data_IF_819734281140
#
_entry.id   IF_819734281140
#
_cell.length_a   1.000
_cell.length_b   1.000
_cell.length_c   1.000
_cell.angle_alpha   90.00
_cell.angle_beta   90.00
_cell.angle_gamma   90.00
#
_symmetry.space_group_name_H-M   'P 1'
#
loop_
_entity.id
_entity.type
_entity.pdbx_description
1 polymer ?
#
# COMPACT_ATOMS: atom_id res chain seq x y z
N UNK A 1 -11.40 12.16 -36.86
CA UNK A 1 -12.44 11.63 -36.84
C UNK A 1 -12.45 10.48 -35.55
N UNK A 2 -12.78 11.22 -34.27
CA UNK A 2 -12.82 9.99 -33.53
C UNK A 2 -14.09 9.36 -33.40
N UNK A 3 -14.26 7.75 -33.64
CA UNK A 3 -15.74 7.20 -33.89
C UNK A 3 -15.87 6.83 -32.09
N UNK A 4 -16.65 7.51 -32.07
CA UNK A 4 -16.86 6.68 -30.20
C UNK A 4 -17.05 5.70 -29.71
N UNK A 5 -17.07 4.23 -29.32
CA UNK A 5 -17.19 3.09 -29.18
C UNK A 5 -18.27 3.90 -28.33
N UNK A 6 -19.47 4.20 -28.84
CA UNK A 6 -20.39 3.94 -27.65
C UNK A 6 -20.89 2.40 -28.01
N UNK A 7 -21.18 1.44 -26.53
CA UNK A 7 -21.67 0.41 -26.54
C UNK A 7 -23.33 0.96 -26.81
N UNK A 8 -23.94 0.25 -27.89
CA UNK A 8 -25.12 0.40 -27.89
C UNK A 8 -26.47 0.19 -27.15
N UNK A 9 -26.50 1.51 -26.52
CA UNK A 9 -27.40 0.93 -25.36
C UNK A 9 -28.93 0.24 -26.03
N UNK A 10 -28.88 -1.36 -26.06
CA UNK A 10 -30.23 -1.57 -26.60
C UNK A 10 -31.77 -0.84 -25.56
N UNK A 11 -31.96 -0.18 -26.32
CA UNK A 11 -33.47 0.27 -25.76
C UNK A 11 -34.13 -0.75 -25.70
N UNK A 12 -34.89 -1.75 -24.68
CA UNK A 12 -35.86 -2.43 -23.97
C UNK A 12 -37.00 -2.06 -25.08
N UNK A 13 -37.77 -2.49 -25.41
CA UNK A 13 -38.97 -2.35 -25.63
C UNK A 13 -40.35 -2.37 -24.46
N UNK A 14 -40.81 -1.39 -24.14
CA UNK A 14 -41.62 -1.80 -23.16
C UNK A 14 -42.76 -2.77 -23.01
N UNK A 15 -42.99 -3.38 -21.74
CA UNK A 15 -43.25 -4.62 -22.37
C UNK A 15 -42.39 -6.16 -21.48
N UNK A 16 -40.61 -6.03 -22.22
CA UNK A 16 -40.58 -7.36 -21.82
C UNK A 16 -39.70 -7.45 -20.62
N UNK A 17 -39.85 -8.54 -19.57
CA UNK A 17 -39.07 -9.27 -18.74
C UNK A 17 -37.79 -7.94 -18.50
N UNK A 18 -36.55 -7.20 -17.53
CA UNK A 18 -35.83 -6.94 -18.15
C UNK A 18 -34.78 -8.17 -18.02
N UNK A 19 -33.68 -7.87 -19.10
CA UNK A 19 -32.66 -8.80 -19.37
C UNK A 19 -31.72 -9.56 -18.22
N UNK A 20 -31.17 -10.11 -18.40
CA UNK A 20 -30.02 -10.42 -16.99
C UNK A 20 -28.95 -9.41 -16.45
N UNK A 21 -28.72 -8.43 -17.92
CA UNK A 21 -27.77 -7.24 -18.23
C UNK A 21 -27.87 -6.58 -17.09
N UNK A 22 -30.00 -6.05 -17.64
CA UNK A 22 -30.23 -4.83 -17.00
C UNK A 22 -30.37 -4.67 -15.46
N UNK A 23 -31.02 -6.33 -15.40
CA UNK A 23 -31.32 -6.31 -14.06
C UNK A 23 -29.89 -6.49 -12.86
N UNK A 24 -28.72 -7.32 -13.44
CA UNK A 24 -27.50 -6.51 -12.64
C UNK A 24 -26.91 -5.48 -12.94
N UNK A 25 -27.47 -4.77 -13.65
CA UNK A 25 -26.83 -3.22 -13.75
C UNK A 25 -27.94 -2.52 -13.01
N UNK A 26 -28.99 -2.70 -12.43
CA UNK A 26 -29.64 -2.32 -11.43
C UNK A 26 -29.33 -2.29 -9.96
N UNK A 27 -28.50 -3.48 -10.30
CA UNK A 27 -28.19 -3.92 -8.87
C UNK A 27 -26.60 -3.43 -8.51
N UNK A 28 -26.07 -2.75 -9.36
CA UNK A 28 -24.74 -2.24 -9.02
C UNK A 28 -25.02 -1.13 -7.58
N UNK A 29 -23.52 -1.35 -6.98
CA UNK A 29 -23.19 0.09 -6.13
C UNK A 29 -23.45 1.42 -6.80
N UNK A 30 -23.99 2.13 -6.11
CA UNK A 30 -23.39 3.81 -6.78
C UNK A 30 -22.42 4.30 -6.50
N UNK A 31 -22.47 3.63 -4.96
CA UNK A 31 -21.17 4.19 -4.16
C UNK A 31 -20.11 3.55 -4.22
N UNK A 32 -18.72 4.28 -4.17
CA UNK A 32 -17.31 4.33 -3.95
C UNK A 32 -16.45 4.40 -2.74
N UNK A 33 -15.31 3.22 -2.60
CA UNK A 33 -15.15 3.86 -1.26
C UNK A 33 -13.48 3.87 -1.74
N UNK A 34 -12.69 4.94 -1.66
CA UNK A 34 -11.34 5.18 -1.96
C UNK A 34 -11.04 5.41 -0.32
N UNK A 35 -9.67 5.05 0.05
CA UNK A 35 -9.03 4.85 1.06
C UNK A 35 -7.64 5.51 0.50
N UNK A 36 -6.53 6.27 1.35
CA UNK A 36 -5.57 6.90 1.26
C UNK A 36 -4.43 6.48 2.21
N UNK A 37 -2.81 6.14 2.15
CA UNK A 37 -2.15 5.29 2.52
C UNK A 37 -1.20 6.33 2.08
N UNK A 38 -0.48 7.13 3.04
CA UNK A 38 1.09 7.27 2.96
C UNK A 38 1.63 7.83 4.22
N UNK A 39 3.08 7.69 4.37
CA UNK A 39 3.91 7.94 5.19
C UNK A 39 3.43 9.23 5.59
N UNK A 40 3.68 9.55 7.08
CA UNK A 40 3.89 11.05 7.24
C UNK A 40 4.34 11.95 6.09
N UNK A 41 4.47 13.35 6.40
CA UNK A 41 4.90 14.33 4.87
C UNK A 41 4.76 14.00 3.55
N UNK A 42 4.02 12.54 3.32
CA UNK A 42 4.12 12.32 1.72
C UNK A 42 2.68 13.32 0.88
N UNK A 43 1.78 13.56 2.03
CA UNK A 43 0.73 14.66 1.55
C UNK A 43 -0.49 13.59 1.16
N UNK A 44 -0.76 12.50 2.08
CA UNK A 44 -2.35 12.50 2.26
C UNK A 44 -3.15 13.13 2.04
N UNK A 45 -3.51 14.06 2.62
CA UNK A 45 -4.47 15.38 2.38
C UNK A 45 -4.43 15.76 1.26
N UNK A 46 -3.27 15.97 0.59
CA UNK A 46 -3.16 16.60 -0.47
C UNK A 46 -4.22 15.64 -1.58
N UNK A 47 -3.51 14.55 -1.61
CA UNK A 47 -4.18 13.44 -1.93
C UNK A 47 -5.76 13.30 -2.38
N UNK A 48 -6.34 13.41 -0.98
CA UNK A 48 -7.70 13.67 -0.59
C UNK A 48 -8.24 14.54 -1.32
N UNK A 49 -8.11 15.94 -1.12
CA UNK A 49 -8.15 16.96 -2.24
C UNK A 49 -7.76 17.16 -3.49
N UNK A 50 -7.73 16.91 -3.87
CA UNK A 50 -7.67 16.03 -5.45
C UNK A 50 -8.52 15.25 -5.55
N UNK A 51 -9.04 14.18 -5.37
CA UNK A 51 -10.01 12.93 -4.87
C UNK A 51 -11.40 13.65 -4.88
N UNK A 52 -11.54 14.85 -3.74
CA UNK A 52 -12.25 15.13 -3.71
C UNK A 52 -12.71 16.42 -5.05
N UNK A 53 -12.13 16.64 -5.36
CA UNK A 53 -12.45 17.52 -7.05
C UNK A 53 -12.91 16.54 -8.04
N UNK A 54 -11.75 15.48 -8.48
CA UNK A 54 -12.10 14.64 -9.25
C UNK A 54 -13.50 14.17 -9.07
N UNK A 55 -13.97 13.31 -7.89
CA UNK A 55 -14.95 12.93 -7.62
C UNK A 55 -16.19 14.02 -8.03
N UNK A 56 -15.87 15.08 -7.16
CA UNK A 56 -16.78 16.14 -7.94
C UNK A 56 -17.05 16.23 -9.27
N UNK A 57 -16.58 16.83 -9.78
CA UNK A 57 -16.09 16.89 -11.27
C UNK A 57 -16.96 15.60 -12.21
N UNK A 58 -17.09 14.38 -12.11
CA UNK A 58 -17.69 12.98 -12.00
C UNK A 58 -18.72 13.24 -11.57
N UNK A 59 -19.61 14.00 -10.89
CA UNK A 59 -20.88 13.75 -10.64
C UNK A 59 -21.57 13.43 -9.72
N UNK A 60 -20.10 12.87 -8.07
CA UNK A 60 -20.37 12.33 -7.45
C UNK A 60 -20.64 13.39 -5.90
N UNK A 61 -21.31 12.64 -5.09
CA UNK A 61 -21.56 13.09 -3.74
C UNK A 61 -20.20 12.62 -2.88
N UNK A 62 -19.79 13.64 -2.57
CA UNK A 62 -17.87 13.60 -2.09
C UNK A 62 -18.37 13.61 -0.53
N UNK A 63 -18.16 12.38 0.27
CA UNK A 63 -17.83 12.39 1.97
C UNK A 63 -16.35 12.03 2.12
N UNK A 64 -15.88 12.85 2.94
CA UNK A 64 -14.43 12.80 3.83
C UNK A 64 -14.86 12.23 5.29
N UNK A 65 -13.86 11.11 5.67
CA UNK A 65 -13.71 10.75 6.69
C UNK A 65 -12.58 10.19 7.11
N UNK A 66 -12.46 10.83 8.29
CA UNK A 66 -11.07 10.80 8.53
C UNK A 66 -10.87 10.24 10.04
N UNK A 67 -9.87 9.00 9.68
CA UNK A 67 -9.19 8.38 11.00
C UNK A 67 -8.87 9.15 12.18
N UNK A 68 -8.48 10.45 12.31
CA UNK A 68 -8.27 11.44 13.65
C UNK A 68 -9.42 11.69 13.79
N UNK A 69 -10.72 12.09 13.46
CA UNK A 69 -12.32 11.99 14.15
C UNK A 69 -12.37 11.02 14.54
N UNK A 70 -12.46 9.63 14.16
CA UNK A 70 -13.18 8.53 15.02
C UNK A 70 -12.13 8.09 15.61
N UNK A 71 -11.30 8.54 15.70
CA UNK A 71 -10.66 8.08 16.39
C UNK A 71 -10.53 8.93 18.08
N UNK A 72 -11.04 10.37 17.83
CA UNK A 72 -11.32 11.02 18.71
C UNK A 72 -13.04 10.95 19.42
N UNK A 73 -13.49 10.61 18.36
CA UNK A 73 -14.86 10.20 19.01
C UNK A 73 -15.17 9.40 19.91
N UNK A 74 -14.14 8.33 19.50
CA UNK A 74 -14.07 6.74 20.48
C UNK A 74 -13.28 6.91 21.64
N UNK A 75 -12.01 8.11 21.58
CA UNK A 75 -11.60 8.64 23.07
C UNK A 75 -12.48 8.90 23.69
N UNK A 76 -13.04 9.83 23.45
CA UNK A 76 -14.36 10.81 24.00
C UNK A 76 -15.71 9.57 24.56
N UNK A 77 -15.93 8.80 24.20
CA UNK A 77 -16.61 7.73 24.42
C UNK A 77 -16.41 6.89 25.47
N UNK A 78 -14.82 6.65 25.48
CA UNK A 78 -14.17 5.69 26.50
C UNK A 78 -13.61 6.70 27.58
N UNK A 79 -13.90 7.73 27.83
CA UNK A 79 -13.67 8.57 28.29
C UNK A 79 -12.41 9.00 28.81
N UNK A 80 -11.64 8.93 27.57
CA UNK A 80 -10.18 9.14 27.66
C UNK A 80 -9.87 10.76 26.96
N UNK A 81 -9.21 11.26 27.71
CA UNK A 81 -8.32 12.69 27.75
C UNK A 81 -7.69 12.77 25.93
N UNK A 82 -8.21 13.43 25.33
CA UNK A 82 -7.50 13.90 23.90
C UNK A 82 -7.32 15.31 23.97
N UNK A 83 -5.97 15.56 22.99
CA UNK A 83 -6.00 16.97 23.10
C UNK A 83 -6.72 17.88 22.52
N UNK A 84 -6.95 19.25 22.91
CA UNK A 84 -7.98 20.10 22.25
C UNK A 84 -7.96 20.57 20.83
N UNK A 85 -8.50 20.94 20.15
CA UNK A 85 -8.65 21.46 18.71
C UNK A 85 -7.44 22.69 18.34
N UNK A 86 -6.42 22.85 19.15
CA UNK A 86 -5.16 23.48 18.80
C UNK A 86 -4.48 23.37 16.91
N UNK A 87 -3.55 24.50 17.57
CA UNK A 87 -2.30 23.92 16.19
C UNK A 87 -1.72 22.51 16.12
N UNK A 88 -1.73 22.13 15.27
CA UNK A 88 -1.26 20.62 15.30
C UNK A 88 0.37 20.95 15.45
N UNK A 89 1.02 20.11 16.89
CA UNK A 89 2.05 20.04 17.27
C UNK A 89 2.70 18.56 16.63
N UNK A 90 3.96 18.20 17.21
CA UNK A 90 4.60 16.57 16.85
C UNK A 90 3.48 16.35 18.16
N UNK A 91 3.90 16.68 19.11
CA UNK A 91 3.45 15.82 20.49
C UNK A 91 1.59 15.61 20.45
N UNK A 92 0.83 16.24 19.45
CA UNK A 92 -0.45 16.54 19.70
C UNK A 92 -0.79 14.77 18.51
N UNK A 93 -0.26 15.33 17.46
CA UNK A 93 0.10 13.81 16.24
C UNK A 93 0.00 12.89 16.83
N UNK A 94 1.25 13.05 17.91
CA UNK A 94 1.70 11.44 18.79
C UNK A 94 1.00 10.99 19.29
N UNK A 95 0.60 11.95 20.39
CA UNK A 95 -1.01 11.15 21.18
C UNK A 95 -1.79 10.73 20.15
N UNK A 96 -2.61 11.40 19.27
CA UNK A 96 -3.64 10.47 18.27
C UNK A 96 -3.07 9.08 17.75
N UNK A 97 -1.57 9.21 17.68
CA UNK A 97 -1.65 8.17 17.05
C UNK A 97 -1.20 6.93 18.28
N UNK A 98 -1.05 7.10 19.51
CA UNK A 98 -0.92 6.36 20.97
C UNK A 98 -2.43 5.61 20.73
N UNK A 99 -3.51 7.03 20.66
CA UNK A 99 -4.88 6.76 21.02
C UNK A 99 -5.42 6.11 20.03
N UNK A 100 -4.67 5.70 18.95
CA UNK A 100 -5.53 5.10 17.63
C UNK A 100 -4.54 3.47 17.83
N UNK A 101 -3.61 3.36 18.41
CA UNK A 101 -2.87 2.10 18.60
C UNK A 101 -3.80 1.36 19.69
N UNK A 102 -4.29 2.35 20.92
CA UNK A 102 -5.24 1.27 21.84
C UNK A 102 -6.82 1.10 21.41
N UNK A 103 -7.14 2.42 20.17
CA UNK A 103 -7.89 1.92 20.00
C UNK A 103 -8.11 0.68 18.63
N UNK A 104 -6.76 -0.16 18.77
CA UNK A 104 -6.70 -1.11 17.80
C UNK A 104 -6.00 -2.43 18.52
N UNK A 105 -6.42 -2.72 20.09
CA UNK A 105 -5.37 -3.29 21.46
C UNK A 105 -6.51 -4.74 20.79
N UNK A 106 -8.14 -4.46 20.75
CA UNK A 106 -8.60 -5.59 20.40
C UNK A 106 -9.00 -5.98 19.36
N UNK A 107 -8.94 -4.93 18.39
CA UNK A 107 -8.94 -5.45 16.93
C UNK A 107 -7.91 -4.43 16.19
N UNK A 108 -7.26 -5.07 15.42
CA UNK A 108 -6.24 -3.93 14.09
C UNK A 108 -7.29 -3.36 13.33
N UNK A 109 -8.61 -3.81 13.21
CA UNK A 109 -9.34 -3.23 11.93
C UNK A 109 -10.39 -2.31 12.68
N UNK A 110 -10.63 -1.84 14.15
CA UNK A 110 -11.73 -1.25 14.66
C UNK A 110 -11.49 0.42 14.07
N UNK A 111 -10.25 1.24 13.46
CA UNK A 111 -10.49 2.05 12.71
C UNK A 111 -11.81 2.37 11.39
N UNK A 112 -11.37 1.21 10.84
CA UNK A 112 -11.89 0.83 9.76
C UNK A 112 -13.25 0.12 10.21
N UNK A 113 -13.47 -0.53 11.05
CA UNK A 113 -15.10 -0.75 11.38
C UNK A 113 -15.92 0.60 11.65
N UNK A 114 -15.11 1.50 12.32
CA UNK A 114 -15.26 2.85 12.97
C UNK A 114 -15.90 3.95 11.78
N UNK A 115 -15.04 3.73 10.75
CA UNK A 115 -15.41 4.11 9.17
C UNK A 115 -16.29 3.63 8.59
N UNK A 116 -16.88 2.37 8.95
CA UNK A 116 -18.17 1.47 8.16
C UNK A 116 -19.04 1.84 9.28
N UNK A 117 -19.22 2.16 10.66
CA UNK A 117 -20.52 2.63 11.45
C UNK A 117 -20.68 4.34 10.88
N UNK A 118 -19.97 5.49 10.58
CA UNK A 118 -20.20 6.48 10.31
C UNK A 118 -20.33 6.19 8.61
N UNK A 119 -19.90 5.49 7.75
CA UNK A 119 -21.20 5.14 6.70
C UNK A 119 -22.43 4.63 6.50
N UNK A 120 -22.37 3.92 7.82
CA UNK A 120 -23.99 3.60 7.82
C UNK A 120 -24.78 4.49 8.41
N UNK A 121 -24.50 5.36 9.52
CA UNK A 121 -24.99 5.85 10.02
C UNK A 121 -25.37 7.26 8.99
N UNK A 122 -24.25 7.71 7.95
CA UNK A 122 -24.53 8.52 7.20
C UNK A 122 -25.73 8.28 6.02
N UNK A 123 -25.58 7.01 5.71
CA UNK A 123 -26.86 6.53 4.38
C UNK A 123 -27.96 6.51 5.29
N UNK A 124 -28.30 5.70 6.82
CA UNK A 124 -28.98 5.44 7.67
C UNK A 124 -30.07 7.17 7.61
N UNK A 125 -29.60 8.40 7.99
CA UNK A 125 -30.03 9.85 8.05
C UNK A 125 -30.53 10.11 6.59
N UNK A 126 -29.84 10.08 5.72
CA UNK A 126 -30.42 10.34 4.34
C UNK A 126 -31.50 9.26 3.87
N UNK A 127 -31.69 8.40 3.84
CA UNK A 127 -32.72 7.42 3.88
C UNK A 127 -34.26 7.51 4.42
N UNK A 128 -33.81 8.28 5.94
CA UNK A 128 -35.09 8.56 6.81
C UNK A 128 -35.22 6.92 7.24
N UNK A 129 -33.78 6.53 7.56
CA UNK A 129 -34.05 5.19 8.48
C UNK A 129 -33.18 5.20 9.47
N UNK A 130 -33.60 4.76 10.56
CA UNK A 130 -33.51 4.58 11.96
C UNK A 130 -31.86 3.50 11.96
N UNK A 131 -30.64 3.90 12.12
CA UNK A 131 -29.96 2.90 12.49
C UNK A 131 -29.55 2.47 13.50
N UNK A 132 -29.37 1.09 13.01
CA UNK A 132 -29.57 0.13 14.39
C UNK A 132 -28.37 -0.67 14.08
N UNK A 133 -27.39 -0.66 15.44
CA UNK A 133 -26.04 -1.26 15.39
C UNK A 133 -26.15 -2.70 15.02
N UNK A 134 -25.18 -3.05 13.84
CA UNK A 134 -25.10 -4.59 13.00
C UNK A 134 -25.99 -4.78 11.98
N UNK A 135 -27.07 -3.87 11.76
CA UNK A 135 -28.43 -3.88 10.73
C UNK A 135 -27.97 -3.33 9.42
N UNK A 136 -28.14 -4.27 8.31
CA UNK A 136 -27.80 -3.63 6.96
C UNK A 136 -28.64 -2.13 6.56
N UNK A 137 -27.67 -1.11 6.42
CA UNK A 137 -28.44 -0.23 5.96
C UNK A 137 -28.60 0.00 4.68
N UNK A 138 -29.61 0.04 3.63
CA UNK A 138 -29.15 -0.28 2.01
C UNK A 138 -29.29 1.62 1.73
N UNK A 139 -28.33 1.71 0.46
CA UNK A 139 -28.19 2.96 0.15
C UNK A 139 -29.37 3.60 -0.97
N UNK A 140 -29.57 4.84 -1.17
CA UNK A 140 -30.45 5.00 -2.15
C UNK A 140 -29.46 5.26 -3.65
N UNK A 141 -30.41 5.64 -4.62
CA UNK A 141 -30.03 5.67 -5.95
C UNK A 141 -28.99 6.84 -6.17
N UNK A 142 -28.21 7.05 -5.31
CA UNK A 142 -27.49 8.77 -5.43
C UNK A 142 -26.03 8.20 -5.74
N UNK A 143 -25.09 8.67 -6.39
CA UNK A 143 -23.65 8.56 -6.69
C UNK A 143 -22.99 9.13 -5.42
N UNK A 144 -22.01 8.17 -4.49
CA UNK A 144 -21.80 8.88 -3.74
C UNK A 144 -20.63 8.31 -3.86
N UNK A 145 -19.05 8.79 -3.54
CA UNK A 145 -17.77 8.48 -2.86
C UNK A 145 -17.55 9.27 -1.34
N UNK A 146 -17.30 7.73 -0.93
CA UNK A 146 -16.52 7.95 0.57
C UNK A 146 -15.17 8.18 0.74
N UNK A 147 -14.29 9.13 0.66
CA UNK A 147 -13.11 9.11 1.03
C UNK A 147 -12.64 8.98 2.24
N UNK A 148 -12.11 7.68 2.52
CA UNK A 148 -11.33 7.64 4.01
C UNK A 148 -10.04 8.14 4.19
N UNK A 149 -9.78 8.61 4.83
CA UNK A 149 -8.42 9.59 5.39
C UNK A 149 -7.53 9.28 6.30
N UNK A 150 -6.38 8.78 5.87
CA UNK A 150 -5.12 8.00 6.71
C UNK A 150 -5.43 6.36 7.49
N UNK A 151 -5.67 5.74 6.37
CA UNK A 151 -5.64 4.39 6.61
C UNK A 151 -4.31 3.65 7.07
N UNK A 152 -3.62 3.24 8.14
CA UNK A 152 -2.79 3.07 9.09
C UNK A 152 -2.15 1.65 9.02
N UNK A 153 -2.95 0.38 8.84
CA UNK A 153 -2.76 -0.92 9.15
C UNK A 153 -3.43 -1.76 8.18
N UNK A 154 -2.23 -3.13 7.91
CA UNK A 154 -3.13 -3.80 6.86
C UNK A 154 -4.76 -4.50 6.80
N UNK A 155 -4.82 -4.90 8.46
CA UNK A 155 -5.66 -5.39 8.47
C UNK A 155 -7.37 -4.37 8.30
N UNK A 156 -6.90 -2.67 8.31
CA UNK A 156 -7.63 -2.36 8.28
C UNK A 156 -8.30 -2.03 6.85
N UNK A 157 -7.46 -2.14 5.67
CA UNK A 157 -7.05 -2.52 4.38
C UNK A 157 -8.11 -3.92 4.17
N UNK A 158 -7.57 -4.93 4.53
CA UNK A 158 -8.33 -6.38 4.20
C UNK A 158 -9.53 -6.19 4.53
N UNK A 159 -10.27 -5.66 5.60
CA UNK A 159 -11.52 -5.39 6.16
C UNK A 159 -11.98 -4.50 5.46
N UNK A 160 -11.63 -3.45 4.32
CA UNK A 160 -12.06 -2.61 3.65
C UNK A 160 -12.03 -3.33 2.60
N UNK A 161 -11.52 -4.25 1.87
CA UNK A 161 -11.53 -4.28 0.59
C UNK A 161 -12.67 -5.69 0.59
N UNK A 162 -12.79 -6.65 1.72
CA UNK A 162 -13.62 -7.69 1.97
C UNK A 162 -14.84 -7.43 1.99
N UNK A 163 -14.98 -5.86 2.09
CA UNK A 163 -17.10 -5.76 2.79
C UNK A 163 -17.04 -5.02 1.56
N UNK A 164 -16.35 -4.53 0.73
CA UNK A 164 -16.41 -3.47 -0.33
C UNK A 164 -16.40 -4.03 -1.92
N UNK A 165 -15.49 -4.70 -2.07
CA UNK A 165 -14.87 -5.80 -2.77
C UNK A 165 -14.50 -4.81 -4.08
N UNK A 166 -14.78 -4.63 -5.60
CA UNK A 166 -14.59 -4.10 -6.44
C UNK A 166 -14.71 -2.28 -6.46
N UNK A 167 -15.66 -1.93 -5.27
CA UNK A 167 -16.00 -0.63 -5.43
C UNK A 167 -14.94 0.03 -4.23
N UNK A 168 -13.91 -0.78 -3.72
CA UNK A 168 -12.96 -0.20 -2.90
C UNK A 168 -11.77 -0.03 -3.36
N UNK A 169 -11.09 0.97 -3.50
CA UNK A 169 -9.67 1.30 -3.83
C UNK A 169 -8.80 2.06 -3.04
N UNK A 170 -7.60 1.32 -2.47
CA UNK A 170 -6.47 2.20 -2.01
C UNK A 170 -5.50 3.08 -2.78
N UNK A 171 -4.98 4.18 -2.22
CA UNK A 171 -4.14 4.61 -2.97
C UNK A 171 -2.87 5.39 -2.42
N UNK A 172 -1.28 4.82 -2.68
CA UNK A 172 -0.68 5.31 -2.12
C UNK A 172 0.03 6.24 -2.57
N UNK A 173 0.33 6.67 -1.90
CA UNK A 173 1.34 8.12 -2.07
C UNK A 173 2.54 8.28 -1.65
N UNK A 174 3.57 8.43 -2.78
CA UNK A 174 4.81 8.44 -2.62
C UNK A 174 5.18 9.36 -2.48
N UNK A 175 6.38 9.70 -1.84
CA UNK A 175 7.04 10.70 -1.50
C UNK A 175 8.33 10.45 -1.23
N UNK A 176 9.29 11.66 -1.65
CA UNK A 176 11.07 11.30 -1.14
C UNK A 176 10.77 11.59 0.21
N UNK A 177 11.93 10.55 0.97
CA UNK A 177 12.18 10.81 2.14
C UNK A 177 12.52 12.57 2.18
N UNK A 178 13.22 13.16 1.43
CA UNK A 178 13.95 14.10 2.19
C UNK A 178 12.84 15.72 1.58
N UNK A 179 11.98 15.23 0.91
CA UNK A 179 10.76 16.03 0.88
C UNK A 179 9.80 15.71 1.67
N UNK A 180 9.79 14.83 2.07
CA UNK A 180 8.43 14.56 3.16
C UNK A 180 9.26 15.35 4.76
N UNK A 181 10.90 14.94 5.16
CA UNK A 181 11.38 15.16 6.36
C UNK A 181 11.17 17.23 6.04
N UNK A 182 11.64 17.33 5.04
CA UNK A 182 11.42 19.54 5.16
C UNK A 182 10.00 19.47 4.98
N UNK A 183 8.41 19.04 4.45
CA UNK A 183 7.54 19.06 4.97
C UNK A 183 7.37 19.41 6.32
N UNK A 184 7.64 18.53 6.86
CA UNK A 184 7.28 18.23 8.64
C UNK A 184 7.77 19.19 9.03
N UNK A 185 9.03 19.59 8.69
CA UNK A 185 9.82 20.44 9.50
C UNK A 185 9.32 22.05 9.07
N UNK A 186 9.05 22.14 8.24
CA UNK A 186 8.05 23.05 7.54
C UNK A 186 6.47 23.47 7.87
N UNK A 187 6.25 22.44 8.32
CA UNK A 187 4.84 22.37 8.72
C UNK A 187 4.67 22.57 10.56
N UNK A 188 5.77 22.27 11.26
CA UNK A 188 5.70 21.69 12.70
C UNK A 188 6.47 22.77 13.18
N UNK A 189 7.41 23.38 12.55
CA UNK A 189 8.43 24.18 13.25
C UNK A 189 8.98 25.91 12.61
N UNK A 190 9.08 26.70 13.64
CA UNK A 190 9.16 27.77 12.29
C UNK A 190 10.73 28.58 12.56
N UNK A 191 11.20 29.28 11.92
CA UNK A 191 12.23 29.99 12.10
C UNK A 191 13.55 28.86 12.24
N UNK A 192 14.65 29.48 12.95
CA UNK A 192 15.78 28.88 13.33
C UNK A 192 15.68 27.51 13.87
N UNK A 193 14.70 27.48 14.55
CA UNK A 193 14.12 25.86 15.42
C UNK A 193 14.41 24.15 14.22
N UNK A 194 14.19 24.49 12.98
CA UNK A 194 14.20 23.69 11.89
C UNK A 194 15.85 22.85 11.59
N UNK A 195 16.63 24.18 12.13
CA UNK A 195 18.17 23.37 12.18
C UNK A 195 18.67 22.72 13.50
N UNK A 196 17.70 23.26 14.85
CA UNK A 196 18.02 22.37 15.57
C UNK A 196 18.27 21.06 15.98
N UNK A 197 19.61 20.56 16.37
CA UNK A 197 19.72 18.98 16.43
C UNK A 197 18.54 18.32 17.18
N UNK A 198 18.27 18.61 18.31
CA UNK A 198 16.93 18.36 18.68
C UNK A 198 15.83 18.07 18.29
N UNK A 199 15.52 19.08 17.43
CA UNK A 199 14.28 19.44 16.51
C UNK A 199 14.38 18.17 15.20
N UNK A 200 15.64 17.95 14.79
CA UNK A 200 16.11 17.30 13.78
C UNK A 200 15.79 15.65 14.12
N UNK A 201 16.30 15.13 15.39
CA UNK A 201 16.12 13.93 15.99
C UNK A 201 14.33 13.45 16.01
N UNK A 202 13.79 14.77 16.24
CA UNK A 202 12.62 14.73 16.80
C UNK A 202 12.16 14.53 15.50
N UNK A 203 11.65 15.13 14.59
CA UNK A 203 11.54 14.86 12.94
C UNK A 203 11.94 12.97 12.55
N UNK A 204 12.89 12.75 13.07
CA UNK A 204 13.67 11.68 12.28
C UNK A 204 12.80 10.17 13.20
N UNK A 205 12.81 10.45 14.80
CA UNK A 205 11.72 9.83 15.37
C UNK A 205 10.51 9.13 15.35
N UNK A 206 9.59 10.93 14.80
CA UNK A 206 8.65 10.75 14.31
C UNK A 206 8.28 10.12 13.06
N UNK A 207 9.11 9.87 12.26
CA UNK A 207 9.10 9.41 10.42
C UNK A 207 9.25 7.89 11.07
N UNK A 208 10.43 7.51 11.80
CA UNK A 208 10.55 6.02 12.03
C UNK A 208 9.25 5.51 12.42
N UNK A 209 8.78 5.89 13.58
CA UNK A 209 7.74 5.43 14.38
C UNK A 209 6.51 5.20 13.21
N UNK A 210 6.24 6.67 12.59
CA UNK A 210 4.73 6.30 11.44
C UNK A 210 5.21 4.98 10.52
N UNK A 211 6.87 4.90 9.89
CA UNK A 211 6.63 3.66 9.30
C UNK A 211 6.74 2.37 9.66
N UNK A 212 7.07 2.11 10.64
CA UNK A 212 6.67 0.53 11.23
C UNK A 212 7.09 0.60 12.55
N UNK A 213 6.10 0.70 13.62
CA UNK A 213 6.37 0.57 14.97
C UNK A 213 6.37 -0.94 15.43
N UNK A 214 7.59 -1.93 14.84
CA UNK A 214 7.97 -2.85 15.09
C UNK A 214 7.70 -3.63 16.26
N UNK A 215 7.53 -2.71 17.41
CA UNK A 215 7.51 -2.33 18.94
C UNK A 215 6.34 -3.60 19.13
N UNK A 216 5.78 -3.01 18.43
CA UNK A 216 3.59 -2.94 19.02
C UNK A 216 3.00 -3.58 17.84
N UNK A 217 2.42 -4.72 17.93
CA UNK A 217 1.81 -5.27 16.62
C UNK A 217 0.38 -4.69 16.77
N UNK A 218 0.09 -4.27 17.53
CA UNK A 218 -1.32 -2.82 17.39
C UNK A 218 -0.87 -1.50 16.51
N UNK A 219 0.30 -1.23 16.70
CA UNK A 219 1.23 -0.45 16.20
C UNK A 219 0.69 0.00 14.80
N UNK A 220 1.17 1.50 14.08
CA UNK A 220 1.40 1.93 12.85
C UNK A 220 2.08 0.88 12.03
N UNK A 221 1.71 -0.11 10.99
CA UNK A 221 2.00 -0.30 10.03
C UNK A 221 1.94 0.27 8.96
N UNK A 222 2.56 1.42 8.78
CA UNK A 222 2.16 2.23 7.63
C UNK A 222 2.89 1.39 6.42
N UNK A 223 4.24 1.09 6.13
CA UNK A 223 5.06 0.87 5.01
C UNK A 223 4.17 -0.48 4.62
N UNK A 224 3.49 -1.34 5.29
CA UNK A 224 2.76 -2.73 5.50
C UNK A 224 1.42 -2.50 4.11
N UNK A 225 0.81 -1.36 5.11
CA UNK A 225 -0.45 -0.75 4.61
C UNK A 225 -0.17 0.25 3.33
N UNK A 226 0.63 0.34 3.02
CA UNK A 226 1.16 1.12 1.34
C UNK A 226 1.21 0.10 0.23
N UNK A 227 2.21 -1.02 0.73
CA UNK A 227 2.52 -2.23 -0.20
C UNK A 227 0.89 -2.70 -0.63
N UNK A 228 0.11 -2.57 0.46
CA UNK A 228 -1.24 -3.41 -0.07
C UNK A 228 -1.98 -2.36 -1.27
N UNK A 229 -1.54 -1.21 -1.65
CA UNK A 229 -2.30 0.06 -2.68
C UNK A 229 -2.32 -0.43 -3.52
N UNK A 230 -3.87 0.17 -4.25
CA UNK A 230 -3.88 -0.94 -5.54
C UNK A 230 -3.48 -0.10 -6.67
N UNK A 231 -3.47 1.50 -6.08
CA UNK A 231 -3.02 2.60 -7.14
C UNK A 231 -1.85 3.37 -6.48
N UNK A 232 -1.12 3.75 -6.92
CA UNK A 232 0.02 4.68 -6.73
C UNK A 232 0.46 6.34 -7.27
N UNK A 233 0.61 6.98 -6.48
CA UNK A 233 1.08 8.52 -7.02
C UNK A 233 2.05 8.47 -6.26
N UNK A 234 2.94 9.75 -6.97
CA UNK A 234 4.16 10.74 -6.25
C UNK A 234 3.36 12.01 -6.36
N UNK A 235 3.76 12.04 -5.26
CA UNK A 235 3.61 13.45 -4.61
C UNK A 235 5.03 14.31 -4.09
N UNK A 236 5.95 13.79 -4.53
CA UNK A 236 7.69 13.86 -4.06
C UNK A 236 7.56 15.62 -5.37
N UNK A 237 7.26 15.98 -6.66
CA UNK A 237 7.28 17.53 -6.75
C UNK A 237 6.14 18.33 -6.01
N UNK A 238 6.74 19.14 -5.54
CA UNK A 238 6.15 20.34 -4.85
C UNK A 238 5.46 21.05 -5.40
N UNK A 239 3.53 20.92 -4.82
CA UNK A 239 2.56 22.11 -4.69
C UNK A 239 1.86 21.92 -3.48
N UNK A 240 2.64 22.59 -2.85
CA UNK A 240 2.26 22.93 -1.39
C UNK A 240 0.60 23.64 -1.13
N UNK A 241 0.07 24.41 -1.76
CA UNK A 241 -0.89 24.95 -2.22
C UNK A 241 -1.68 24.02 -3.16
N UNK A 242 -1.45 22.98 -3.76
CA UNK A 242 -2.84 22.35 -4.43
C UNK A 242 -2.57 23.06 -5.73
N UNK A 243 -2.04 24.08 -6.22
CA UNK A 243 -2.90 25.08 -7.26
C UNK A 243 -2.26 24.71 -8.42
N UNK A 244 -1.16 24.03 -8.74
CA UNK A 244 -0.90 22.80 -10.24
C UNK A 244 -1.64 21.77 -10.28
N UNK A 245 -2.61 21.78 -9.45
CA UNK A 245 -3.46 20.12 -9.52
C UNK A 245 -2.78 18.96 -10.07
N UNK A 246 -1.26 18.78 -9.60
CA UNK A 246 -0.27 17.61 -10.40
C UNK A 246 -0.91 16.23 -9.90
N UNK A 247 -2.13 16.26 -9.18
CA UNK A 247 -2.49 15.07 -8.96
C UNK A 247 -3.71 14.53 -9.77
N UNK A 248 -4.16 15.60 -9.43
CA UNK A 248 -5.99 15.82 -10.42
C UNK A 248 -5.38 14.73 -11.50
N UNK A 249 -4.87 14.70 -13.27
CA UNK A 249 -5.35 13.96 -13.66
C UNK A 249 -4.34 12.22 -13.45
N UNK A 250 -3.95 11.70 -12.62
CA UNK A 250 -3.41 10.47 -11.66
C UNK A 250 -4.82 10.20 -11.40
N UNK A 251 -5.37 10.52 -10.49
CA UNK A 251 -6.70 10.86 -9.48
C UNK A 251 -7.74 10.73 -10.55
N UNK A 252 -7.78 11.21 -11.45
CA UNK A 252 -8.77 10.89 -12.78
C UNK A 252 -8.97 9.91 -13.23
N UNK A 253 -7.79 9.80 -13.79
CA UNK A 253 -7.27 7.69 -14.55
C UNK A 253 -8.21 7.14 -12.98
N UNK A 254 -7.49 6.90 -11.72
CA UNK A 254 -8.10 6.03 -11.09
C UNK A 254 -9.26 5.54 -10.82
N UNK A 255 -10.15 7.57 -10.89
CA UNK A 255 -11.60 7.40 -10.65
C UNK A 255 -12.06 6.35 -11.85
N UNK A 256 -11.79 6.90 -13.11
CA UNK A 256 -12.07 6.09 -14.36
C UNK A 256 -12.18 4.24 -14.85
N UNK A 257 -11.17 4.08 -14.10
CA UNK A 257 -10.75 2.62 -14.34
C UNK A 257 -12.07 2.24 -12.70
N UNK A 258 -12.03 2.17 -11.36
CA UNK A 258 -12.57 1.87 -10.53
C UNK A 258 -14.20 2.23 -11.31
N UNK A 259 -14.93 3.65 -11.56
CA UNK A 259 -16.16 3.41 -11.73
C UNK A 259 -16.59 2.92 -13.56
N UNK A 260 -15.55 2.65 -14.41
CA UNK A 260 -15.78 2.38 -15.59
C UNK A 260 -16.53 3.01 -15.93
N UNK A 261 -16.26 4.15 -16.32
CA UNK A 261 -16.20 5.66 -17.05
C UNK A 261 -16.02 5.97 -18.41
N UNK A 262 -14.64 5.20 -18.55
CA UNK A 262 -14.44 5.52 -19.81
C UNK A 262 -12.88 3.92 -20.09
N UNK A 263 -12.65 4.04 -20.81
CA UNK A 263 -11.52 2.76 -21.27
C UNK A 263 -10.17 3.50 -20.74
N UNK A 264 -9.46 3.19 -19.73
CA UNK A 264 -8.29 3.40 -19.96
C UNK A 264 -7.04 2.06 -19.73
N UNK A 265 -6.06 2.38 -20.89
CA UNK A 265 -5.32 1.45 -20.72
C UNK A 265 -4.10 1.15 -19.99
N UNK A 266 -3.34 0.02 -19.53
CA UNK A 266 -2.40 0.41 -18.20
C UNK A 266 -1.35 1.44 -18.88
N UNK A 267 -0.42 2.19 -18.67
CA UNK A 267 0.71 2.61 -18.88
C UNK A 267 1.77 1.44 -19.09
N UNK A 268 3.13 2.23 -19.92
CA UNK A 268 3.83 0.85 -20.13
C UNK A 268 4.55 0.39 -18.54
N UNK A 269 4.91 1.57 -17.70
CA UNK A 269 5.36 0.80 -16.13
C UNK A 269 4.22 0.06 -15.71
N UNK A 270 2.85 0.34 -15.81
CA UNK A 270 1.86 -0.38 -14.82
C UNK A 270 1.95 -1.79 -15.61
N UNK A 271 1.90 -1.84 -17.01
CA UNK A 271 2.17 -3.29 -18.23
C UNK A 271 3.61 -3.74 -17.55
N UNK A 272 4.61 -3.24 -17.31
CA UNK A 272 5.79 -3.78 -16.84
C UNK A 272 5.86 -4.16 -15.62
N UNK A 273 5.37 -3.91 -14.48
CA UNK A 273 5.42 -4.22 -12.96
C UNK A 273 3.90 -5.23 -12.85
N UNK A 274 3.06 -5.31 -13.82
CA UNK A 274 2.20 -6.60 -13.79
C UNK A 274 2.71 -7.35 -13.87
N UNK A 275 3.92 -7.45 -15.04
CA UNK A 275 4.20 -8.78 -15.79
C UNK A 275 5.66 -8.91 -14.33
N UNK A 276 6.79 -7.79 -13.74
CA UNK A 276 7.02 -8.33 -13.13
C UNK A 276 6.65 -9.18 -11.55
N UNK A 277 5.35 -8.67 -11.58
CA UNK A 277 4.56 -8.91 -10.20
C UNK A 277 4.33 -10.12 -10.72
N UNK A 278 4.12 -10.83 -11.83
CA UNK A 278 3.42 -12.30 -12.33
C UNK A 278 4.79 -13.07 -12.20
N UNK A 279 5.94 -12.71 -12.63
CA UNK A 279 7.21 -13.58 -12.35
C UNK A 279 7.62 -13.82 -11.08
N UNK A 280 7.17 -12.93 -9.89
CA UNK A 280 8.07 -13.21 -9.14
C UNK A 280 7.47 -14.33 -8.43
N UNK A 281 6.06 -14.97 -8.43
CA UNK A 281 5.57 -15.75 -8.20
C UNK A 281 5.82 -17.38 -8.13
N UNK A 282 6.96 -17.32 -9.17
CA UNK A 282 7.68 -18.60 -9.92
C UNK A 282 8.62 -18.41 -8.69
N UNK A 283 9.31 -17.61 -8.08
CA UNK A 283 10.22 -17.91 -6.75
C UNK A 283 10.01 -18.50 -5.67
N UNK A 284 10.96 -19.57 -5.22
CA UNK A 284 10.82 -20.48 -3.88
C UNK A 284 11.65 -19.73 -3.16
N UNK A 285 12.37 -18.59 -3.12
CA UNK A 285 12.68 -18.05 -2.48
C UNK A 285 11.77 -17.66 -1.00
N UNK A 286 12.52 -18.26 0.68
CA UNK A 286 11.52 -17.94 1.81
C UNK A 286 11.66 -16.21 2.16
N UNK A 287 12.73 -15.82 2.15
CA UNK A 287 12.89 -14.40 2.68
C UNK A 287 12.37 -12.88 1.75
N UNK A 288 12.18 -13.51 0.15
CA UNK A 288 11.57 -12.21 -0.66
C UNK A 288 11.61 -13.39 -2.23
N UNK A 289 10.11 -12.72 -2.42
CA UNK A 289 9.86 -13.06 -3.82
C UNK A 289 10.13 -11.61 -4.66
N UNK A 290 10.62 -11.39 -5.44
CA UNK A 290 11.11 -10.20 -6.32
C UNK A 290 10.99 -11.18 -7.84
N UNK A 291 10.12 -10.20 -8.98
CA UNK A 291 10.15 -10.34 -10.34
C UNK A 291 10.71 -8.85 -11.16
N UNK A 292 11.29 -9.40 -12.01
CA UNK A 292 11.83 -8.09 -13.08
C UNK A 292 10.73 -8.56 -14.24
N UNK A 293 10.85 -7.35 -15.09
CA UNK A 293 10.46 -7.48 -16.47
C UNK A 293 10.96 -6.38 -17.29
N UNK A 294 11.92 -6.61 -18.35
CA UNK A 294 12.89 -5.72 -19.25
C UNK A 294 11.63 -5.80 -20.41
N UNK A 295 11.70 -4.49 -20.58
CA UNK A 295 10.64 -3.49 -21.83
C UNK A 295 11.71 -2.80 -22.47
N UNK A 296 11.01 -3.04 -23.85
CA UNK A 296 11.71 -2.01 -24.71
C UNK A 296 11.27 -0.40 -25.04
N UNK A 297 12.10 0.10 -25.68
CA UNK A 297 11.31 1.06 -25.99
C UNK A 297 9.86 1.58 -26.30
N UNK A 298 9.16 0.96 -26.77
CA UNK A 298 8.15 0.61 -27.21
C UNK A 298 6.79 0.09 -26.86
N UNK A 299 7.60 -0.41 -25.10
CA UNK A 299 6.78 -0.37 -24.34
C UNK A 299 6.49 -2.35 -23.70
N UNK A 300 7.29 -3.04 -24.85
CA UNK A 300 6.98 -4.71 -25.21
C UNK A 300 7.89 -5.10 -24.74
N UNK A 301 7.25 -6.07 -23.50
CA UNK A 301 8.13 -7.02 -22.69
C UNK A 301 8.66 -8.24 -23.43
N UNK A 302 10.03 -7.55 -22.98
CA UNK A 302 11.12 -8.75 -23.92
C UNK A 302 11.77 -10.02 -23.11
N UNK A 303 11.85 -9.86 -21.55
CA UNK A 303 11.68 -10.78 -21.06
C UNK A 303 11.49 -10.59 -19.14
N UNK A 304 11.20 -11.46 -18.61
CA UNK A 304 10.76 -11.74 -17.57
C UNK A 304 11.70 -12.47 -16.45
N UNK A 305 11.96 -12.17 -15.26
CA UNK A 305 13.20 -13.02 -14.67
C UNK A 305 12.08 -12.99 -13.22
N UNK A 306 12.99 -14.29 -12.21
CA UNK A 306 12.51 -14.04 -10.93
C UNK A 306 13.94 -13.93 -10.13
N UNK A 307 14.36 -13.84 -8.89
CA UNK A 307 15.14 -14.07 -8.03
C UNK A 307 14.86 -15.83 -7.49
N UNK A 308 16.05 -16.71 -8.25
CA UNK A 308 15.99 -17.99 -8.14
C UNK A 308 16.88 -18.47 -8.52
N UNK A 309 17.58 -19.77 -7.40
CA UNK A 309 18.90 -20.21 -8.14
C UNK A 309 18.81 -20.63 -9.32
N UNK A 310 20.56 -20.34 -9.85
CA UNK A 310 20.33 -20.93 -11.10
C UNK A 310 20.76 -22.78 -11.39
N UNK A 311 20.26 -23.26 -12.41
CA UNK A 311 19.91 -24.36 -12.97
C UNK A 311 21.33 -24.65 -13.84
N UNK A 312 21.78 -25.85 -13.27
CA UNK A 312 23.09 -26.61 -14.22
C UNK A 312 22.30 -27.00 -15.83
N UNK A 313 22.89 -26.83 -17.01
CA UNK A 313 21.92 -26.65 -18.58
C UNK A 313 21.61 -25.02 -18.73
N UNK A 314 21.48 -24.02 -17.83
CA UNK A 314 20.95 -22.89 -18.06
C UNK A 314 19.64 -22.34 -16.76
N UNK A 315 19.17 -21.16 -17.07
CA UNK A 315 17.59 -21.45 -16.50
C UNK A 315 17.66 -21.19 -14.78
N UNK A 316 16.97 -20.83 -14.17
CA UNK A 316 16.77 -21.04 -13.01
C UNK A 316 15.85 -22.26 -12.34
N UNK A 317 16.02 -22.85 -11.42
CA UNK A 317 15.02 -23.93 -10.67
C UNK A 317 13.82 -23.69 -10.73
N UNK A 318 13.00 -24.26 -10.89
CA UNK A 318 11.43 -24.15 -11.52
C UNK A 318 10.61 -25.61 -11.54
N UNK A 319 8.92 -25.07 -11.63
CA UNK A 319 8.20 -26.29 -12.52
C UNK A 319 8.79 -26.84 -13.49
N UNK A 320 9.01 -28.10 -14.06
CA UNK A 320 9.15 -28.35 -15.21
C UNK A 320 7.81 -29.32 -16.25
N UNK A 321 7.16 -29.66 -17.33
CA UNK A 321 6.89 -30.48 -17.36
C UNK A 321 7.11 -32.03 -17.20
N UNK A 322 6.50 -32.85 -17.20
CA UNK A 322 6.70 -34.25 -17.08
C UNK A 322 7.95 -35.10 -17.54
N UNK A 323 7.74 -34.80 -18.69
CA UNK A 323 8.64 -35.13 -19.84
C UNK A 323 10.40 -35.45 -19.25
N UNK A 324 10.37 -34.44 -18.40
CA UNK A 324 12.33 -33.86 -17.74
C UNK A 324 12.65 -34.98 -17.09
N UNK A 325 13.37 -35.70 -17.19
CA UNK A 325 13.98 -37.31 -16.23
C UNK A 325 14.81 -36.60 -15.49
N UNK A 326 14.73 -35.84 -15.52
CA UNK A 326 15.70 -35.07 -14.41
C UNK A 326 15.12 -35.43 -12.64
N UNK A 327 15.22 -36.53 -12.06
CA UNK A 327 15.18 -36.39 -10.21
C UNK A 327 16.59 -35.03 -9.96
N UNK A 328 15.52 -34.15 -9.30
CA UNK A 328 16.74 -32.77 -9.11
C UNK A 328 16.54 -33.09 -7.24
N UNK A 329 17.46 -33.36 -6.98
CA UNK A 329 18.18 -33.40 -5.50
C UNK A 329 18.00 -31.72 -5.35
N UNK A 330 17.23 -30.96 -4.78
CA UNK A 330 16.60 -29.86 -4.15
C UNK A 330 16.96 -29.46 -2.97
N UNK A 331 17.92 -28.58 -2.97
CA UNK A 331 18.61 -28.58 -1.60
C UNK A 331 18.23 -26.87 -1.42
N UNK A 332 17.52 -26.23 -2.11
CA UNK A 332 17.13 -25.01 -1.99
C UNK A 332 16.89 -24.77 -0.78
N UNK A 333 16.48 -23.77 -0.14
CA UNK A 333 15.72 -23.47 1.38
C UNK A 333 14.43 -24.13 1.56
N UNK A 334 13.88 -23.93 0.30
CA UNK A 334 12.25 -24.14 0.86
C UNK A 334 12.07 -25.54 0.32
N UNK A 335 13.01 -26.77 -0.07
CA UNK A 335 13.15 -27.90 -0.27
C UNK A 335 13.90 -29.02 0.05
N UNK A 336 14.84 -28.43 0.83
CA UNK A 336 15.16 -28.87 2.21
C UNK A 336 14.34 -29.82 3.09
N UNK A 337 15.43 -30.57 3.57
CA UNK A 337 14.44 -31.16 4.60
C UNK A 337 13.78 -30.36 6.24
N UNK A 338 15.14 -29.72 6.32
CA UNK A 338 14.51 -28.51 7.10
C UNK A 338 14.66 -27.59 6.69
N UNK A 339 13.36 -26.97 6.70
CA UNK A 339 12.89 -25.59 5.76
C UNK A 339 13.69 -24.40 6.58
N UNK A 340 14.86 -23.64 6.08
CA UNK A 340 14.86 -22.16 6.80
C UNK A 340 15.43 -21.38 5.49
N UNK A 341 15.50 -19.85 6.32
CA UNK A 341 16.24 -19.05 5.35
C UNK A 341 17.66 -19.49 5.64
N UNK A 342 18.60 -19.35 4.62
CA UNK A 342 20.03 -19.19 5.42
C UNK A 342 20.16 -18.12 5.17
N UNK A 343 19.79 -16.73 4.59
CA UNK A 343 20.11 -15.61 4.65
C UNK A 343 19.62 -15.04 5.96
N UNK A 344 18.66 -15.51 6.55
CA UNK A 344 18.32 -14.62 7.69
C UNK A 344 18.87 -15.63 8.80
N UNK A 345 19.40 -16.40 8.55
CA UNK A 345 20.24 -17.16 9.34
C UNK A 345 21.71 -16.29 9.68
N UNK A 346 22.12 -16.98 8.70
CA UNK A 346 23.74 -16.08 8.79
C UNK A 346 23.47 -14.61 9.50
N UNK A 347 22.74 -14.14 8.88
CA UNK A 347 22.20 -12.79 9.69
C UNK A 347 22.33 -12.44 11.12
N UNK A 348 21.67 -13.48 11.69
CA UNK A 348 21.18 -13.32 12.69
C UNK A 348 21.95 -13.79 13.81
N UNK A 349 23.15 -15.37 13.13
CA UNK A 349 24.70 -15.45 13.84
C UNK A 349 25.63 -14.45 13.66
N UNK A 350 25.46 -13.29 12.62
CA UNK A 350 26.66 -12.16 12.72
C UNK A 350 25.63 -11.04 13.74
N UNK A 351 24.28 -11.23 14.24
CA UNK A 351 23.95 -10.30 15.07
C UNK A 351 24.27 -10.96 16.23
N UNK A 352 24.40 -12.20 16.47
CA UNK A 352 24.59 -12.53 17.81
C UNK A 352 26.15 -12.56 17.96
N UNK A 353 26.99 -13.08 17.17
CA UNK A 353 28.44 -12.90 17.13
C UNK A 353 28.77 -11.39 17.82
N UNK A 354 28.44 -10.43 17.15
CA UNK A 354 28.98 -8.91 17.42
C UNK A 354 28.24 -8.80 18.97
N UNK A 355 26.92 -9.16 19.50
CA UNK A 355 26.64 -9.20 20.66
C UNK A 355 27.64 -9.44 21.58
N UNK A 356 28.08 -11.00 21.30
CA UNK A 356 28.49 -11.66 22.24
C UNK A 356 30.41 -11.17 22.52
N UNK A 357 31.10 -10.96 21.40
CA UNK A 357 32.50 -10.25 21.02
C UNK A 357 32.61 -8.90 21.62
N UNK A 358 32.04 -8.06 21.42
CA UNK A 358 31.73 -6.50 21.66
C UNK A 358 31.31 -6.42 23.35
N UNK A 359 32.05 -6.12 24.38
CA UNK A 359 31.72 -5.86 25.76
C UNK A 359 30.68 -5.26 25.63
N UNK A 360 30.67 -4.11 25.70
CA UNK A 360 29.70 -2.69 25.56
C UNK A 360 28.37 -2.99 24.93
N UNK A 361 27.95 -4.15 24.03
CA UNK A 361 26.85 -4.82 23.41
C UNK A 361 26.35 -6.09 24.59
N UNK A 362 27.20 -6.54 25.32
CA UNK A 362 27.68 -7.86 25.87
C UNK A 362 26.76 -7.67 26.89
N UNK A 363 27.05 -6.25 27.82
CA UNK A 363 26.23 -5.81 28.88
C UNK A 363 24.98 -5.50 28.72
N UNK A 364 24.29 -4.74 27.50
CA UNK A 364 22.81 -4.38 27.40
C UNK A 364 21.89 -5.71 27.67
N UNK A 365 21.16 -5.02 29.03
CA UNK A 365 20.10 -6.12 29.47
C UNK A 365 19.25 -6.03 28.42
N UNK A 366 18.31 -5.78 27.54
CA UNK A 366 17.47 -6.41 26.32
C UNK A 366 18.35 -6.59 25.31
N UNK A 367 18.81 -8.15 25.01
CA UNK A 367 18.86 -8.53 24.36
C UNK A 367 18.07 -8.40 23.00
N UNK A 368 16.78 -9.14 23.22
CA UNK A 368 15.69 -8.99 22.02
C UNK A 368 15.88 -7.54 21.19
N UNK A 369 15.67 -6.27 21.95
CA UNK A 369 15.62 -5.40 21.64
C UNK A 369 16.79 -4.77 20.75
N UNK A 370 18.09 -5.19 21.00
CA UNK A 370 19.30 -5.29 20.32
C UNK A 370 20.17 -5.35 19.48
N UNK A 371 19.64 -6.76 19.80
CA UNK A 371 19.58 -7.61 18.03
C UNK A 371 18.09 -7.06 17.08
N UNK A 372 17.24 -6.73 17.27
CA UNK A 372 16.44 -6.26 16.56
C UNK A 372 16.58 -4.61 16.03
N UNK A 373 17.24 -4.07 16.72
CA UNK A 373 18.06 -2.87 16.49
C UNK A 373 19.19 -2.64 15.57
N UNK A 374 19.87 -3.42 15.63
CA UNK A 374 21.60 -4.18 14.85
C UNK A 374 20.41 -4.76 13.56
N UNK A 375 19.69 -5.91 13.47
CA UNK A 375 18.71 -5.81 12.26
C UNK A 375 18.41 -5.06 11.22
N UNK A 376 17.91 -3.54 11.84
CA UNK A 376 17.44 -2.31 11.38
C UNK A 376 18.43 -1.70 10.88
N UNK A 377 19.78 -2.08 10.60
CA UNK A 377 21.01 -1.28 10.16
C UNK A 377 21.05 -1.99 8.84
N UNK A 378 22.10 -1.66 7.85
CA UNK A 378 22.38 -1.95 7.01
C UNK A 378 22.79 -4.15 6.58
N UNK A 379 23.46 -4.16 8.28
CA UNK A 379 23.16 -5.64 8.31
C UNK A 379 21.94 -6.59 8.06
N UNK A 380 20.98 -6.25 8.26
CA UNK A 380 19.32 -6.78 8.17
C UNK A 380 19.34 -6.80 6.23
N UNK A 381 19.84 -5.71 5.69
CA UNK A 381 19.58 -5.92 4.46
C UNK A 381 20.72 -6.70 3.62
N UNK A 382 21.88 -7.31 4.41
CA UNK A 382 22.59 -8.17 3.36
C UNK A 382 21.89 -9.59 3.01
N UNK A 383 22.37 -9.70 1.98
CA UNK A 383 21.14 -10.75 0.55
C UNK A 383 22.00 -12.01 0.11
N UNK A 384 23.63 -11.55 0.35
CA UNK A 384 24.47 -12.58 -0.34
C UNK A 384 24.73 -14.09 -0.07
N UNK A 385 24.09 -14.43 1.44
CA UNK A 385 23.89 -15.76 2.05
C UNK A 385 22.74 -16.57 1.47
N UNK A 386 22.00 -15.95 0.61
CA UNK A 386 21.21 -16.88 -0.51
C UNK A 386 21.75 -17.00 -1.77
N UNK A 387 21.89 -18.66 -2.45
CA UNK A 387 21.74 -18.54 -3.16
C UNK A 387 21.42 -17.84 -5.10
N UNK A 388 20.16 -17.19 -4.21
CA UNK A 388 19.20 -16.72 -5.06
C UNK A 388 19.90 -15.74 -6.33
N UNK A 389 19.79 -16.10 -7.02
CA UNK A 389 20.22 -14.53 -8.12
C UNK A 389 18.99 -13.41 -8.25
N UNK A 390 19.90 -12.64 -8.54
CA UNK A 390 18.52 -11.10 -8.47
C UNK A 390 17.71 -11.74 -9.54
N UNK A 391 16.50 -11.12 -9.65
CA UNK A 391 15.62 -11.05 -10.63
C UNK A 391 15.77 -10.37 -11.85
N UNK A 392 16.39 -9.64 -12.02
CA UNK A 392 17.20 -8.43 -12.80
C UNK A 392 18.02 -9.32 -13.86
N UNK A 393 18.93 -10.44 -12.72
CA UNK A 393 19.53 -11.06 -13.40
C UNK A 393 19.44 -11.98 -14.17
N UNK A 394 18.26 -12.84 -13.98
CA UNK A 394 17.50 -14.00 -14.59
C UNK A 394 16.62 -13.21 -15.90
N UNK A 395 16.48 -12.05 -15.24
CA UNK A 395 15.65 -11.39 -16.63
C UNK A 395 16.51 -11.40 -18.22
N UNK A 396 17.62 -10.45 -17.73
CA UNK A 396 18.97 -10.67 -18.49
C UNK A 396 19.24 -11.81 -19.48
N UNK A 397 19.49 -12.62 -18.67
CA UNK A 397 19.95 -14.20 -18.97
C UNK A 397 18.89 -14.76 -19.87
N UNK A 398 17.67 -14.40 -19.31
CA UNK A 398 16.36 -15.37 -20.28
C UNK A 398 16.70 -14.30 -21.52
N UNK A 399 16.88 -13.01 -21.80
CA UNK A 399 16.79 -12.36 -22.71
C UNK A 399 17.74 -12.57 -23.54
N UNK A 400 19.22 -13.42 -23.15
CA UNK A 400 20.05 -13.69 -23.56
C UNK A 400 20.12 -15.23 -24.21
N UNK A 401 19.26 -15.69 -23.46
CA UNK A 401 19.24 -17.36 -24.12
C UNK A 401 18.12 -17.76 -24.91
N UNK A 402 17.21 -16.27 -25.24
CA UNK A 402 15.99 -16.16 -26.64
C UNK A 402 17.09 -15.53 -27.71
N UNK A 403 18.00 -15.23 -27.28
CA UNK A 403 18.63 -14.14 -28.35
C UNK A 403 18.02 -13.07 -28.66
N UNK A 404 17.73 -12.48 -27.49
CA UNK A 404 17.01 -11.13 -27.61
C UNK A 404 17.94 -9.94 -27.54
N UNK A 405 17.67 -9.05 -27.85
CA UNK A 405 18.45 -7.61 -27.37
C UNK A 405 17.95 -7.07 -26.29
N UNK A 406 19.11 -6.57 -25.71
CA UNK A 406 18.61 -6.34 -24.49
C UNK A 406 19.35 -4.87 -24.60
N UNK A 407 19.31 -3.90 -25.66
CA UNK A 407 19.83 -2.93 -25.76
C UNK A 407 18.84 -1.91 -26.25
N UNK A 408 18.85 -0.98 -25.22
CA UNK A 408 18.10 0.18 -24.93
C UNK A 408 16.61 -0.14 -24.61
N UNK A 409 16.91 -1.50 -23.63
CA UNK A 409 15.04 -1.89 -22.81
C UNK A 409 15.79 -1.37 -21.35
N UNK A 410 14.67 -0.82 -20.92
CA UNK A 410 14.37 -0.84 -18.80
C UNK A 410 14.08 -1.92 -18.10
#
# INVERSE_FOLDING_TARGET
>A
MARSTAVRKIEQKAGQKPDSKTVLAGNHSKELFFAVVGPVGAGASQAIKALQRVCKSGGYEVHLIKASDLIRTWANENGLAFPGVGTKTLELVTELQNLGDSMREHDMAEVAKAAMREIAQRRANRTGQTYVKGEKVIPDSVKRVYLIDSIRHPAEIHLLRRTYGNAFGLIGVVCEEGVRRARILEKYFRGPEKGLPETQNAVDRFMDRDSDDSSRKHGQHVTEAFYEADFFIDNTRDDPNGTKNLLDTDLSRFVSIISHDRVERPTIEETAMHHAHSARVRSACLSRQVGAALVDADGTVIATGTNEVPAAGGGVYGERFATSSRGIDDHRCAFRAEAYCSSNREQNDIIDNLIEVIPELKQVSDKIDLAARIRKTRLGGLIEFSRAVHAEMDALLSAGREAVSTVGTR
#
